data_IF_500811259773
#
_entry.id   IF_500811259773
#
_cell.length_a   1.000
_cell.length_b   1.000
_cell.length_c   1.000
_cell.angle_alpha   90.00
_cell.angle_beta   90.00
_cell.angle_gamma   90.00
#
_symmetry.space_group_name_H-M   'P 1'
#
loop_
_entity.id
_entity.type
_entity.pdbx_description
1 polymer ?
#
# COMPACT_ATOMS: atom_id res chain seq x y z
N UNK A 1 -12.47 12.58 -9.17
CA UNK A 1 -11.17 12.85 -9.22
C UNK A 1 -11.03 11.99 -8.11
N UNK A 2 -10.27 11.11 -8.20
CA UNK A 2 -9.71 9.71 -7.38
C UNK A 2 -8.17 10.61 -6.68
N UNK A 3 -8.57 10.31 -5.43
CA UNK A 3 -7.12 10.46 -4.47
C UNK A 3 -6.55 9.24 -4.40
N UNK A 4 -7.13 8.04 -4.75
CA UNK A 4 -6.41 6.66 -4.92
C UNK A 4 -4.97 6.54 -5.58
N UNK A 5 -3.91 5.42 -5.36
CA UNK A 5 -2.82 5.25 -5.69
C UNK A 5 -2.44 3.82 -5.97
N UNK A 6 -2.51 3.13 -6.95
CA UNK A 6 -2.58 2.34 -7.14
C UNK A 6 -0.52 1.75 -6.81
N UNK A 7 -0.81 0.48 -6.35
CA UNK A 7 0.36 0.08 -5.97
C UNK A 7 1.01 -1.31 -6.18
N UNK A 8 1.45 -2.35 -6.56
CA UNK A 8 1.59 -3.33 -6.98
C UNK A 8 2.78 -4.25 -5.58
N UNK A 9 1.69 -5.16 -4.98
CA UNK A 9 2.77 -5.86 -4.07
C UNK A 9 2.67 -7.52 -4.26
N UNK A 10 3.54 -8.26 -3.73
CA UNK A 10 3.56 -9.08 -3.71
C UNK A 10 3.59 -9.90 -2.40
N UNK A 11 2.75 -11.22 -2.33
CA UNK A 11 2.34 -11.70 -0.91
C UNK A 11 3.79 -12.84 -0.83
N UNK A 12 3.68 -13.47 0.77
CA UNK A 12 4.94 -14.23 0.88
C UNK A 12 4.36 -15.73 -0.29
N UNK A 13 3.50 -15.75 -1.13
CA UNK A 13 3.43 -17.08 -1.74
C UNK A 13 4.07 -16.57 -3.16
N UNK A 14 4.58 -15.34 -3.21
CA UNK A 14 5.42 -15.16 -4.67
C UNK A 14 4.00 -14.83 -5.80
N UNK A 15 2.90 -14.25 -4.58
CA UNK A 15 1.50 -13.70 -6.22
C UNK A 15 1.58 -12.62 -6.23
N UNK A 16 2.18 -11.67 -6.82
CA UNK A 16 1.65 -9.87 -7.59
C UNK A 16 0.09 -9.99 -7.57
N UNK A 17 0.02 -8.84 -6.91
CA UNK A 17 -1.16 -8.02 -7.40
C UNK A 17 -1.52 -6.69 -6.97
N UNK A 18 -2.46 -5.76 -7.48
CA UNK A 18 -2.40 -4.88 -7.01
C UNK A 18 -3.42 -4.03 -5.68
N UNK A 19 -2.44 -3.05 -5.00
CA UNK A 19 -4.05 -2.29 -4.17
C UNK A 19 -4.19 -0.86 -4.55
N UNK A 20 -4.67 -0.38 -3.73
CA UNK A 20 -5.40 0.93 -3.89
C UNK A 20 -5.26 2.25 -2.90
N UNK A 21 -4.98 2.47 -2.35
CA UNK A 21 -5.26 3.75 -1.32
C UNK A 21 -4.87 4.85 -1.69
N UNK A 22 -6.02 5.82 -0.91
CA UNK A 22 -5.24 7.44 -0.85
C UNK A 22 -4.51 7.74 0.02
N UNK A 23 -3.95 8.59 0.13
CA UNK A 23 -2.60 9.10 1.26
C UNK A 23 -3.48 9.22 2.37
N UNK A 24 -4.61 9.62 3.07
CA UNK A 24 -5.35 9.62 4.36
C UNK A 24 -5.50 8.49 4.45
N UNK A 25 -6.28 7.32 3.90
CA UNK A 25 -6.10 6.10 4.57
C UNK A 25 -4.69 5.56 4.90
N UNK A 26 -4.18 5.72 4.12
CA UNK A 26 -2.36 4.97 4.46
C UNK A 26 -1.98 5.28 5.56
N UNK A 27 -1.98 6.52 5.85
CA UNK A 27 -1.55 7.45 7.14
C UNK A 27 -2.31 7.23 8.05
N UNK A 28 -3.97 7.03 8.01
CA UNK A 28 -4.61 6.93 9.08
C UNK A 28 -4.33 5.09 9.40
N UNK A 29 -4.21 4.53 8.56
CA UNK A 29 -3.89 3.18 8.88
C UNK A 29 -2.66 2.84 9.55
N UNK A 30 -1.80 3.15 8.93
CA UNK A 30 -0.35 3.24 9.48
C UNK A 30 -0.15 3.66 10.60
N UNK A 31 -1.05 5.07 11.65
CA UNK A 31 -0.50 4.99 12.66
C UNK A 31 -1.46 4.37 13.72
N UNK A 32 -2.51 3.63 13.17
CA UNK A 32 -3.52 2.87 13.88
C UNK A 32 -2.81 1.62 13.96
N UNK A 33 -1.95 0.74 13.29
CA UNK A 33 -1.19 0.21 13.25
C UNK A 33 -2.23 -1.29 12.47
N UNK A 34 -3.01 -0.75 11.73
CA UNK A 34 -3.92 -1.09 10.96
C UNK A 34 -3.68 -1.70 9.77
N UNK A 35 -2.82 -1.28 9.22
CA UNK A 35 -2.58 -1.34 7.67
C UNK A 35 -2.17 -2.66 7.57
N UNK A 36 -2.60 -3.64 6.71
CA UNK A 36 -2.46 -4.91 6.36
C UNK A 36 -2.98 -5.69 4.83
N UNK A 37 -1.92 -6.52 3.90
CA UNK A 37 -2.19 -6.27 3.02
C UNK A 37 -2.86 -7.63 2.80
N UNK A 38 -3.31 -8.33 1.45
CA UNK A 38 -3.95 -8.96 1.69
C UNK A 38 -4.36 -9.81 0.51
N UNK A 39 -3.74 -11.04 0.27
CA UNK A 39 -4.11 -11.92 -0.96
C UNK A 39 -5.21 -12.05 -1.44
N UNK A 40 -5.66 -11.95 -2.92
CA UNK A 40 -6.81 -12.86 -3.19
C UNK A 40 -6.71 -13.87 -4.04
N UNK A 41 -4.94 -14.65 -3.84
CA UNK A 41 -5.31 -15.81 -4.63
C UNK A 41 -5.45 -16.89 -3.36
N UNK A 42 -4.39 -16.46 -2.53
CA UNK A 42 -4.25 -17.41 -1.51
C UNK A 42 -4.34 -16.99 0.12
N UNK A 43 -5.37 -15.93 -0.02
CA UNK A 43 -5.92 -15.66 0.60
C UNK A 43 -4.72 -15.17 2.07
N UNK A 44 -3.73 -14.71 1.86
CA UNK A 44 -2.44 -14.35 3.15
C UNK A 44 -2.75 -13.10 3.45
N UNK A 45 -2.60 -12.81 4.39
CA UNK A 45 -2.66 -11.19 5.02
C UNK A 45 -1.18 -10.90 5.51
N UNK A 46 -0.76 -10.15 5.51
CA UNK A 46 0.82 -9.47 5.86
C UNK A 46 1.05 -8.11 6.20
N UNK A 47 1.18 -7.79 7.17
CA UNK A 47 1.55 -6.42 7.11
C UNK A 47 3.12 -5.70 6.41
N UNK A 48 2.86 -4.66 6.10
CA UNK A 48 3.87 -4.34 5.24
C UNK A 48 5.30 -4.02 5.98
N UNK A 49 6.02 -4.69 5.21
CA UNK A 49 7.62 -4.32 5.68
C UNK A 49 8.25 -2.53 5.31
N UNK A 50 8.96 -2.24 6.49
CA UNK A 50 9.64 -0.66 6.67
C UNK A 50 10.26 -0.40 4.85
N UNK A 51 10.64 -1.40 4.05
CA UNK A 51 10.85 -1.52 2.90
C UNK A 51 9.48 -0.93 1.62
N UNK A 52 8.55 -1.94 2.02
CA UNK A 52 6.84 -1.26 1.77
C UNK A 52 6.31 -0.04 1.85
N UNK A 53 6.24 0.37 3.49
CA UNK A 53 6.34 1.27 4.03
C UNK A 53 7.03 2.21 3.39
N UNK A 54 8.48 2.42 3.20
CA UNK A 54 8.82 3.37 2.55
C UNK A 54 8.64 3.69 0.54
N UNK A 55 8.15 2.55 -0.12
CA UNK A 55 7.87 2.59 -1.31
C UNK A 55 6.69 3.14 -1.49
N UNK A 56 5.34 2.84 -0.52
CA UNK A 56 4.03 3.91 -0.62
C UNK A 56 4.57 5.00 -0.02
N UNK A 57 5.10 5.59 0.54
CA UNK A 57 5.58 7.16 0.91
C UNK A 57 6.18 7.84 -0.10
N UNK A 58 6.69 7.10 -0.90
CA UNK A 58 7.85 7.43 -2.34
C UNK A 58 6.63 8.33 -2.92
N UNK A 59 5.79 6.63 -3.50
CA UNK A 59 4.94 7.29 -4.57
C UNK A 59 3.82 8.52 -3.99
N UNK A 60 3.37 8.06 -2.50
CA UNK A 60 2.63 9.91 -2.77
C UNK A 60 3.51 10.99 -2.51
N UNK A 61 4.19 11.45 -2.23
CA UNK A 61 5.23 11.84 -2.66
C UNK A 61 5.85 12.53 -3.39
N UNK A 62 5.70 11.88 -4.77
CA UNK A 62 5.83 11.78 -5.98
C UNK A 62 4.70 12.26 -6.60
N UNK A 63 3.03 11.82 -6.18
CA UNK A 63 2.44 12.09 -6.83
C UNK A 63 1.87 13.74 -6.26
N UNK A 64 1.75 14.08 -4.96
CA UNK A 64 2.12 15.27 -4.69
C UNK A 64 2.75 16.47 -5.08
N UNK A 65 4.43 15.96 -5.48
CA UNK A 65 4.99 17.31 -5.92
C UNK A 65 4.64 17.34 -7.04
N UNK A 66 3.68 16.90 -7.96
CA UNK A 66 3.52 17.01 -9.44
C UNK A 66 2.35 18.20 -9.26
N UNK A 67 2.91 19.73 -9.27
CA UNK A 67 1.58 20.63 -9.53
C UNK A 67 2.05 21.57 -10.49
#
# INVERSE_FOLDING_TARGET
MSDRIEFEIVCPNDHNQTVAFSQKEFEETLKSGALVFHCNTCDANWPPSSEEIAKLRKQFSKDSSQR
#
